data_IF_053142216866
#
_entry.id   IF_053142216866
#
_cell.length_a   1.000
_cell.length_b   1.000
_cell.length_c   1.000
_cell.angle_alpha   90.00
_cell.angle_beta   90.00
_cell.angle_gamma   90.00
#
_symmetry.space_group_name_H-M   'P 1'
#
loop_
_entity.id
_entity.type
_entity.pdbx_description
1 polymer ?
#
# COMPACT_ATOMS: atom_id res chain seq x y z
N UNK A 1 -8.18 -9.17 28.50
CA UNK A 1 -7.12 -9.62 28.33
C UNK A 1 -7.09 -11.08 26.95
N UNK A 2 -7.83 -12.21 27.46
CA UNK A 2 -8.25 -13.14 26.69
C UNK A 2 -8.43 -12.68 24.91
N UNK A 3 -9.75 -11.89 24.91
CA UNK A 3 -9.68 -11.52 24.14
C UNK A 3 -8.57 -10.88 22.69
N UNK A 4 -7.38 -9.65 23.77
CA UNK A 4 -6.66 -9.35 23.11
C UNK A 4 -5.15 -10.08 22.74
N UNK A 5 -5.32 -11.18 23.41
CA UNK A 5 -4.18 -12.45 23.26
C UNK A 5 -4.93 -13.36 21.92
N UNK A 6 -5.93 -13.53 22.16
CA UNK A 6 -6.67 -14.09 21.08
C UNK A 6 -6.25 -13.84 19.42
N UNK A 7 -6.47 -12.23 19.57
CA UNK A 7 -6.36 -11.35 18.30
C UNK A 7 -5.10 -11.43 17.95
N UNK A 8 -4.27 -11.21 19.04
CA UNK A 8 -2.53 -11.12 18.95
C UNK A 8 -1.94 -12.68 18.25
N UNK A 9 -2.36 -13.32 18.68
CA UNK A 9 -2.61 -14.41 18.39
C UNK A 9 -2.76 -15.31 17.14
N UNK A 10 -3.89 -14.64 16.74
CA UNK A 10 -3.99 -14.82 15.36
C UNK A 10 -3.82 -13.58 13.85
N UNK A 11 -3.46 -12.70 14.80
CA UNK A 11 -2.25 -12.04 14.01
C UNK A 11 -0.70 -12.53 13.60
N UNK A 12 -0.76 -12.93 14.72
CA UNK A 12 0.89 -13.61 14.50
C UNK A 12 0.64 -15.15 13.42
N UNK A 13 -0.30 -15.68 13.72
CA UNK A 13 -0.27 -17.13 12.86
C UNK A 13 -0.52 -16.57 11.35
N UNK A 14 -2.04 -15.40 11.28
CA UNK A 14 -2.01 -15.16 9.56
C UNK A 14 -0.41 -14.76 9.10
N UNK A 15 0.14 -13.64 9.83
CA UNK A 15 1.48 -13.48 9.34
C UNK A 15 2.30 -14.14 9.24
N UNK A 16 2.74 -15.41 9.65
CA UNK A 16 3.45 -16.53 9.56
C UNK A 16 3.20 -17.71 8.83
N UNK A 17 1.73 -17.69 8.42
CA UNK A 17 1.36 -18.66 7.01
C UNK A 17 1.34 -17.39 5.62
N UNK A 18 1.99 -16.33 6.04
CA UNK A 18 2.19 -15.17 4.23
C UNK A 18 3.97 -15.54 4.62
N UNK A 19 4.80 -15.77 5.74
CA UNK A 19 6.00 -15.54 5.01
C UNK A 19 6.54 -16.51 4.08
N UNK A 20 5.82 -17.96 3.62
CA UNK A 20 6.51 -18.62 2.37
C UNK A 20 5.86 -17.81 1.00
N UNK A 21 4.85 -16.74 1.67
CA UNK A 21 4.59 -16.32 0.17
C UNK A 21 5.45 -15.03 -0.42
N UNK A 22 6.55 -14.18 0.97
CA UNK A 22 7.05 -13.28 0.81
C UNK A 22 8.76 -13.89 0.40
N UNK A 23 8.72 -15.33 0.68
CA UNK A 23 9.95 -15.79 0.01
C UNK A 23 10.04 -16.44 -1.28
N UNK A 24 9.14 -16.36 -1.72
CA UNK A 24 8.89 -16.90 -3.02
C UNK A 24 9.07 -16.41 -4.37
N UNK A 25 10.06 -16.87 -4.86
CA UNK A 25 11.01 -16.05 -6.20
C UNK A 25 10.04 -15.79 -7.10
N UNK A 26 8.75 -16.57 -6.93
CA UNK A 26 8.05 -16.67 -8.11
C UNK A 26 7.30 -14.63 -8.14
N UNK A 27 6.98 -14.58 -6.60
CA UNK A 27 6.24 -13.84 -6.05
C UNK A 27 7.29 -12.01 -6.37
N UNK A 28 8.48 -12.01 -5.96
CA UNK A 28 9.63 -10.93 -5.73
C UNK A 28 9.56 -11.16 -7.33
N UNK A 29 10.12 -11.94 -8.28
CA UNK A 29 9.97 -11.68 -10.03
C UNK A 29 9.08 -11.16 -10.19
N UNK A 30 7.20 -11.29 -9.84
CA UNK A 30 6.33 -10.47 -10.43
C UNK A 30 6.39 -9.05 -10.01
N UNK A 31 7.28 -8.65 -8.69
CA UNK A 31 7.25 -7.37 -8.27
C UNK A 31 8.34 -6.59 -8.66
N UNK A 32 9.35 -7.16 -9.17
CA UNK A 32 11.18 -6.72 -9.91
C UNK A 32 10.41 -6.60 -11.96
N UNK A 33 9.70 -6.97 -11.95
CA UNK A 33 9.66 -7.25 -13.45
C UNK A 33 8.48 -5.62 -13.92
N UNK A 34 8.02 -4.93 -12.74
CA UNK A 34 7.26 -4.08 -13.33
C UNK A 34 7.66 -2.89 -13.56
N UNK A 35 7.55 -2.19 -14.90
CA UNK A 35 8.14 -0.82 -15.58
C UNK A 35 6.72 -0.13 -15.74
N UNK A 36 5.53 -0.69 -15.95
CA UNK A 36 4.35 0.24 -16.17
C UNK A 36 3.70 0.56 -14.83
N UNK A 37 3.62 1.62 -14.28
CA UNK A 37 3.22 2.53 -13.20
C UNK A 37 1.52 1.92 -13.23
N UNK A 38 0.82 1.57 -13.94
CA UNK A 38 -0.83 1.37 -13.92
C UNK A 38 -0.66 -0.47 -13.32
N UNK A 39 0.63 -0.75 -13.66
CA UNK A 39 0.33 -2.10 -13.21
C UNK A 39 0.98 -2.58 -11.96
N UNK A 40 1.85 -1.28 -11.22
CA UNK A 40 2.68 -1.36 -9.94
C UNK A 40 1.35 -0.98 -9.06
N UNK A 41 0.53 0.14 -9.17
CA UNK A 41 -0.61 0.11 -8.83
C UNK A 41 -1.38 -1.27 -8.47
N UNK A 42 -1.59 -2.08 -9.80
CA UNK A 42 -2.91 -3.40 -9.42
C UNK A 42 -2.08 -4.38 -8.87
N UNK A 43 -0.38 -4.43 -8.85
CA UNK A 43 0.40 -5.38 -8.13
C UNK A 43 -0.02 -4.95 -6.50
N UNK A 44 0.43 -3.86 -5.86
CA UNK A 44 -0.07 -3.05 -4.96
C UNK A 44 -1.50 -3.08 -4.55
N UNK A 45 -2.24 -3.51 -5.02
CA UNK A 45 -3.73 -3.57 -4.45
C UNK A 45 -3.79 -5.34 -4.15
N UNK A 46 -3.35 -6.08 -5.10
CA UNK A 46 -3.33 -7.30 -5.19
C UNK A 46 -2.98 -7.65 -4.32
N UNK A 47 -1.41 -7.79 -3.92
CA UNK A 47 -0.44 -8.11 -2.48
C UNK A 47 -0.99 -7.61 -1.49
N UNK A 48 -1.54 -6.58 -1.33
CA UNK A 48 -2.09 -5.78 -0.01
C UNK A 48 -3.55 -6.48 -0.07
N UNK A 49 -4.53 -6.81 -1.00
CA UNK A 49 -5.78 -7.59 -0.77
C UNK A 49 -5.65 -9.13 0.04
N UNK A 50 -4.44 -9.63 -0.43
CA UNK A 50 -4.06 -10.93 -0.21
C UNK A 50 -3.02 -10.93 1.33
N UNK A 51 -2.43 -10.32 1.66
CA UNK A 51 -1.86 -10.23 2.52
C UNK A 51 -2.77 -9.80 3.76
N UNK A 52 -3.65 -8.59 3.51
CA UNK A 52 -4.83 -7.99 4.33
C UNK A 52 -4.07 -7.39 5.33
N UNK A 53 -2.86 -6.75 5.24
CA UNK A 53 -1.66 -6.08 6.01
C UNK A 53 -0.90 -4.90 4.79
N UNK A 54 -1.46 -3.64 5.07
CA UNK A 54 -0.61 -2.67 4.33
C UNK A 54 0.75 -2.70 4.82
N UNK A 55 0.81 -2.73 6.62
CA UNK A 55 2.66 -2.82 6.75
C UNK A 55 3.13 -3.80 6.18
N UNK A 56 2.35 -5.00 6.09
CA UNK A 56 3.28 -6.23 5.52
C UNK A 56 4.05 -6.10 3.78
N UNK A 57 2.77 -5.70 3.31
CA UNK A 57 3.09 -5.26 1.70
C UNK A 57 4.34 -4.19 1.67
N UNK A 58 4.37 -3.10 2.91
CA UNK A 58 5.07 -2.12 2.96
C UNK A 58 6.65 -2.52 2.98
N UNK A 59 6.72 -3.61 4.06
CA UNK A 59 7.59 -4.37 4.89
C UNK A 59 8.48 -4.94 3.65
N UNK A 60 7.76 -5.83 2.69
CA UNK A 60 8.15 -6.15 1.76
C UNK A 60 8.77 -5.32 0.66
N UNK A 61 8.27 -4.06 0.31
CA UNK A 61 8.47 -3.47 -0.44
C UNK A 61 9.73 -2.31 -0.03
N UNK A 62 9.96 -2.67 0.84
CA UNK A 62 11.36 -2.06 1.53
C UNK A 62 12.34 -3.07 1.70
N UNK A 63 12.14 -4.44 1.93
CA UNK A 63 13.54 -5.36 1.77
C UNK A 63 13.51 -5.74 0.09
N UNK A 64 12.85 -5.21 -0.66
CA UNK A 64 12.96 -5.39 -2.18
C UNK A 64 13.72 -4.20 -2.83
N UNK A 65 13.15 -2.60 -2.23
CA UNK A 65 14.17 -1.72 -1.93
C UNK A 65 15.87 -2.02 -1.88
N UNK A 66 15.95 -2.67 -0.95
CA UNK A 66 17.24 -2.83 0.25
C UNK A 66 18.07 -3.32 -0.42
N UNK A 67 17.65 -4.40 -1.71
CA UNK A 67 18.11 -5.43 -2.50
C UNK A 67 18.46 -4.39 -3.93
N UNK A 68 18.07 -3.23 -4.47
CA UNK A 68 17.89 -2.40 -5.14
C UNK A 68 17.29 -3.04 -6.90
N UNK A 69 16.01 -4.02 -6.41
CA UNK A 69 15.60 -4.78 -7.33
C UNK A 69 14.11 -3.51 -7.60
N UNK A 70 14.01 -2.86 -7.16
CA UNK A 70 12.49 -1.70 -6.99
C UNK A 70 13.08 -0.08 -7.27
N UNK A 71 13.01 0.33 -8.35
CA UNK A 71 13.29 2.11 -8.33
C UNK A 71 12.03 2.45 -7.78
N UNK A 72 12.60 3.70 -7.03
CA UNK A 72 11.75 4.62 -5.30
C UNK A 72 10.28 4.79 -6.59
N UNK A 73 10.27 5.23 -7.83
CA UNK A 73 8.91 5.65 -8.58
C UNK A 73 7.83 4.06 -8.78
N UNK A 74 8.53 3.06 -9.12
CA UNK A 74 7.42 1.92 -8.60
C UNK A 74 6.98 1.79 -7.10
N UNK A 75 7.77 1.61 -6.57
CA UNK A 75 7.56 1.95 -4.77
C UNK A 75 6.89 2.51 -4.85
N UNK A 76 6.60 3.94 -4.80
CA UNK A 76 5.62 4.83 -5.04
C UNK A 76 4.11 4.47 -5.26
N UNK A 77 4.42 3.84 -6.43
CA UNK A 77 2.99 3.36 -7.08
C UNK A 77 2.31 1.89 -6.74
N UNK A 78 3.09 0.80 -6.13
CA UNK A 78 2.65 0.38 -5.49
C UNK A 78 2.57 0.73 -3.84
N UNK A 79 2.65 1.58 -3.26
CA UNK A 79 2.44 2.13 -1.98
C UNK A 79 0.88 2.28 -2.53
N UNK A 80 0.26 3.42 -3.15
CA UNK A 80 -0.89 4.23 -3.20
C UNK A 80 -1.56 2.84 -3.89
N UNK A 81 -1.31 1.69 -4.19
CA UNK A 81 -1.98 0.52 -4.92
C UNK A 81 -2.41 -0.24 -3.43
N UNK A 82 -1.30 -0.12 -2.94
CA UNK A 82 -1.45 -0.99 -1.30
C UNK A 82 -2.26 -0.43 -0.65
N UNK A 83 -2.78 1.19 0.17
CA UNK A 83 -3.88 1.71 0.13
C UNK A 83 -4.90 1.23 -0.49
N UNK A 84 -5.30 1.35 -1.33
CA UNK A 84 -6.43 0.88 -2.27
C UNK A 84 -6.95 -0.86 -2.01
N UNK A 85 -5.87 -1.46 -2.11
CA UNK A 85 -5.74 -2.54 -1.47
C UNK A 85 -6.38 -3.00 -0.40
N UNK A 86 -6.28 -2.11 0.68
CA UNK A 86 -6.03 -2.68 1.87
C UNK A 86 -8.36 -2.44 2.42
N UNK A 87 -8.51 -1.66 1.34
CA UNK A 87 -10.52 -1.57 1.65
C UNK A 87 -11.07 -2.97 0.86
N UNK A 88 -10.31 -4.29 0.12
CA UNK A 88 -10.96 -4.91 -0.34
C UNK A 88 -11.37 -6.16 0.49
N UNK A 89 -10.72 -6.36 2.17
CA UNK A 89 -11.63 -7.03 2.64
C UNK A 89 -12.80 -6.21 3.47
N UNK A 90 -12.74 -5.09 3.83
CA UNK A 90 -13.46 -4.15 4.47
C UNK A 90 -14.73 -4.52 3.27
N UNK A 91 -14.55 -4.17 2.05
CA UNK A 91 -15.92 -4.71 1.06
C UNK A 91 -16.27 -5.65 0.76
N UNK A 92 -15.19 -6.96 1.06
CA UNK A 92 -15.91 -8.16 1.05
C UNK A 92 -16.62 -8.36 2.38
N UNK A 93 -16.54 -8.43 3.78
CA UNK A 93 -17.36 -8.09 5.10
C UNK A 93 -18.48 -7.27 4.65
N UNK A 94 -18.12 -6.30 4.21
CA UNK A 94 -19.78 -5.38 4.02
C UNK A 94 -20.82 -6.20 2.91
N UNK A 95 -20.14 -7.42 2.03
CA UNK A 95 -21.11 -8.22 1.34
C UNK A 95 -22.34 -8.60 1.90
N UNK A 96 -22.32 -9.41 3.06
CA UNK A 96 -23.60 -9.92 3.89
C UNK A 96 -24.31 -8.58 4.91
N UNK A 97 -23.24 -7.60 4.94
CA UNK A 97 -23.76 -6.57 6.28
C UNK A 97 -25.11 -5.85 6.15
N UNK A 98 -25.21 -4.94 7.04
CA UNK A 98 -26.62 -3.71 6.93
C UNK A 98 -25.99 -2.92 6.08
N UNK A 99 -27.31 -2.13 5.55
CA UNK A 99 -27.44 -0.84 4.28
C UNK A 99 -26.06 0.26 5.03
N UNK A 100 -25.81 0.13 6.27
CA UNK A 100 -24.99 1.46 7.27
C UNK A 100 -23.78 0.86 7.13
N UNK A 101 -23.01 -0.06 7.35
CA UNK A 101 -22.04 -0.95 6.89
C UNK A 101 -21.51 -1.17 5.70
N UNK A 102 -21.83 -1.25 4.58
CA UNK A 102 -21.91 -1.05 3.03
C UNK A 102 -21.53 0.44 2.60
N UNK A 103 -22.35 1.24 3.27
CA UNK A 103 -21.72 3.28 3.43
C UNK A 103 -20.76 3.35 3.82
N UNK A 104 -20.86 2.72 5.19
CA UNK A 104 -18.69 2.55 5.87
C UNK A 104 -17.83 2.25 4.37
N UNK A 105 -17.91 1.02 3.93
CA UNK A 105 -17.23 -0.02 3.52
C UNK A 105 -16.77 0.71 1.95
N UNK A 106 -18.08 1.49 1.31
CA UNK A 106 -18.02 2.35 0.27
C UNK A 106 -17.42 3.82 0.66
N UNK A 107 -17.42 4.28 1.52
CA UNK A 107 -16.72 5.52 2.09
C UNK A 107 -15.49 5.42 2.42
N UNK A 108 -14.93 4.15 2.98
CA UNK A 108 -13.70 4.19 2.83
C UNK A 108 -12.63 3.81 1.66
N UNK A 109 -13.54 3.07 1.34
CA UNK A 109 -13.22 2.82 -0.52
C UNK A 109 -12.68 4.08 -1.46
N UNK A 110 -13.76 4.94 -1.45
CA UNK A 110 -14.00 6.59 -2.10
C UNK A 110 -12.85 7.38 -1.35
N UNK A 111 -12.55 6.96 0.22
CA UNK A 111 -11.41 7.75 0.57
C UNK A 111 -10.04 7.74 0.31
N UNK A 112 -10.05 6.60 0.06
CA UNK A 112 -8.16 5.88 -0.22
C UNK A 112 -7.83 6.31 -1.96
N UNK A 113 -9.37 5.80 -3.01
CA UNK A 113 -9.43 6.03 -4.14
C UNK A 113 -9.20 7.36 -4.34
N UNK A 114 -9.17 8.83 -3.73
CA UNK A 114 -9.49 9.97 -3.72
C UNK A 114 -8.07 10.43 -3.00
N UNK A 115 -7.74 9.81 -2.06
CA UNK A 115 -6.27 10.51 -1.30
C UNK A 115 -5.31 9.31 -2.01
N UNK A 116 -5.54 8.57 -2.58
CA UNK A 116 -4.23 8.11 -3.84
C UNK A 116 -4.22 8.49 -5.20
N UNK A 117 -5.48 8.88 -5.55
CA UNK A 117 -5.26 9.76 -7.02
C UNK A 117 -4.85 11.23 -6.66
N UNK A 118 -5.13 11.87 -5.26
CA UNK A 118 -4.93 13.11 -5.44
C UNK A 118 -3.49 13.39 -5.06
N UNK A 119 -2.67 12.13 -4.31
CA UNK A 119 -1.01 12.59 -3.92
C UNK A 119 -0.49 11.93 -5.34
N UNK A 120 -1.24 11.16 -5.88
CA UNK A 120 -0.69 10.97 -7.52
C UNK A 120 -0.57 11.59 -8.41
N UNK A 121 -1.62 13.14 -8.39
CA UNK A 121 -1.78 14.50 -8.97
C UNK A 121 -0.54 14.88 -8.24
N UNK A 122 -0.64 15.44 -7.15
CA UNK A 122 0.44 16.22 -6.28
C UNK A 122 2.02 15.72 -6.67
N UNK A 123 2.38 14.32 -6.72
CA UNK A 123 3.44 14.19 -7.44
C UNK A 123 3.61 14.13 -8.33
N UNK A 124 3.17 14.08 -9.74
CA UNK A 124 3.50 14.24 -10.96
C UNK A 124 3.45 15.84 -10.86
N UNK A 125 2.95 16.74 -10.59
CA UNK A 125 3.15 18.21 -10.17
C UNK A 125 4.28 18.13 -9.88
N UNK A 126 4.38 17.90 -8.47
CA UNK A 126 5.80 17.86 -8.07
C UNK A 126 7.23 17.80 -9.13
N UNK A 127 7.19 16.43 -9.50
CA UNK A 127 7.90 15.67 -10.63
C UNK A 127 8.17 16.80 -12.12
N UNK A 128 7.37 17.18 -12.37
CA UNK A 128 7.34 18.58 -13.53
C UNK A 128 7.38 19.78 -12.82
N UNK A 129 7.76 20.16 -12.11
CA UNK A 129 7.53 21.77 -11.77
C UNK A 129 9.10 21.80 -10.87
N UNK A 130 9.23 20.63 -9.92
CA UNK A 130 10.66 20.92 -9.84
C UNK A 130 11.64 19.52 -10.43
N UNK A 131 11.61 19.12 -11.11
CA UNK A 131 12.13 18.56 -12.03
C UNK A 131 12.28 16.85 -11.20
N UNK A 132 13.16 15.66 -11.68
CA UNK A 132 13.25 14.67 -11.00
C UNK A 132 13.83 15.04 -9.77
N UNK A 133 12.96 14.62 -8.32
CA UNK A 133 14.12 14.64 -7.20
C UNK A 133 14.91 13.70 -7.11
N UNK A 134 15.77 14.14 -7.07
CA UNK A 134 17.13 13.40 -6.57
C UNK A 134 16.94 11.90 -5.94
N UNK A 135 16.42 11.90 -4.91
CA UNK A 135 15.36 10.75 -4.61
C UNK A 135 14.43 9.44 -4.96
N UNK A 136 14.05 10.20 -6.05
CA UNK A 136 13.25 9.24 -7.40
C UNK A 136 14.09 8.62 -7.98
N UNK A 137 15.12 9.37 -8.42
CA UNK A 137 16.04 9.18 -9.79
C UNK A 137 17.00 7.75 -8.98
N UNK A 138 17.05 7.67 -7.18
CA UNK A 138 18.02 6.57 -7.32
C UNK A 138 17.24 5.31 -6.91
N UNK A 139 17.96 3.83 -6.24
CA UNK A 139 17.52 3.34 -5.93
C UNK A 139 16.58 3.34 -4.67
N UNK A 140 15.27 2.92 -4.44
CA UNK A 140 14.59 3.33 -3.43
C UNK A 140 15.38 2.85 -1.80
N UNK A 141 15.17 3.90 -1.07
CA UNK A 141 15.99 3.66 0.15
C UNK A 141 14.30 3.25 0.84
N UNK A 142 15.01 2.13 2.13
CA UNK A 142 13.88 1.59 3.04
C UNK A 142 13.27 2.76 3.60
N UNK A 143 13.95 3.73 4.15
CA UNK A 143 13.50 4.78 4.85
C UNK A 143 12.54 5.93 4.22
N UNK A 144 12.94 5.58 2.90
CA UNK A 144 12.31 6.57 1.65
C UNK A 144 10.96 6.06 1.70
N UNK A 145 10.86 4.53 1.27
CA UNK A 145 9.61 4.00 1.26
C UNK A 145 8.96 4.37 2.44
N UNK A 146 9.21 4.14 4.01
CA UNK A 146 8.50 4.43 5.28
C UNK A 146 8.54 6.06 5.27
N UNK A 147 8.97 6.95 4.81
CA UNK A 147 8.94 8.27 4.65
C UNK A 147 7.32 8.70 3.38
N UNK A 148 7.66 8.22 2.26
CA UNK A 148 6.48 8.02 1.32
C UNK A 148 5.37 7.52 1.53
N UNK A 149 5.18 6.31 2.79
CA UNK A 149 4.08 6.19 2.85
C UNK A 149 3.25 6.53 4.09
N UNK A 150 4.15 7.34 4.97
CA UNK A 150 3.92 8.46 6.30
C UNK A 150 3.37 9.61 5.40
N UNK A 151 3.66 10.31 4.68
CA UNK A 151 3.51 10.99 3.94
C UNK A 151 2.23 11.03 2.94
N UNK A 152 2.00 9.99 2.56
CA UNK A 152 0.61 9.79 1.86
C UNK A 152 -0.33 9.82 2.52
N UNK A 153 0.00 9.08 4.13
CA UNK A 153 -1.18 9.08 4.91
C UNK A 153 -1.35 10.29 5.44
N UNK A 154 -0.69 11.31 6.02
CA UNK A 154 -0.61 12.17 6.53
C UNK A 154 -1.07 13.36 5.38
N UNK A 155 -0.99 13.33 3.88
CA UNK A 155 -1.85 14.39 2.82
C UNK A 155 -3.28 13.65 3.13
N UNK A 156 -3.72 12.57 2.91
CA UNK A 156 -4.75 11.70 3.19
C UNK A 156 -5.67 12.43 4.22
N UNK A 157 -5.33 12.21 5.33
CA UNK A 157 -5.81 12.58 6.56
C UNK A 157 -6.38 14.26 7.00
N UNK A 158 -5.07 15.26 6.18
CA UNK A 158 -5.13 16.69 6.30
C UNK A 158 -5.95 16.71 5.08
N UNK A 159 -6.25 16.50 4.09
CA UNK A 159 -7.23 16.60 2.73
C UNK A 159 -8.86 16.77 3.66
N UNK A 160 -9.30 15.52 4.48
CA UNK A 160 -10.14 15.29 5.38
C UNK A 160 -10.21 15.84 6.64
N UNK A 161 -9.14 16.30 7.11
CA UNK A 161 -9.62 17.18 8.41
C UNK A 161 -10.21 18.36 8.30
N UNK A 162 -10.70 19.06 7.34
CA UNK A 162 -11.19 20.43 6.68
C UNK A 162 -12.72 20.38 6.85
N UNK A 163 -13.02 18.72 7.18
CA UNK A 163 -14.74 18.60 6.65
C UNK A 163 -15.63 18.04 8.23
#
# INVERSE_FOLDING_TARGET
LLALSVLMSGMKTMSAAMEPLQESESFLRILTVVENPVVAIGIGIAVTAVLQSCSASVGILQALSATGAIGSRIALFMIIGSGIGACVPVLLSAIGAKKNAKRAAFSYLFFNLMGGGMFLILFLIADGIWGPFPFLTGAATSVGIAQMNTAFKIAAVLLYWRK
#
